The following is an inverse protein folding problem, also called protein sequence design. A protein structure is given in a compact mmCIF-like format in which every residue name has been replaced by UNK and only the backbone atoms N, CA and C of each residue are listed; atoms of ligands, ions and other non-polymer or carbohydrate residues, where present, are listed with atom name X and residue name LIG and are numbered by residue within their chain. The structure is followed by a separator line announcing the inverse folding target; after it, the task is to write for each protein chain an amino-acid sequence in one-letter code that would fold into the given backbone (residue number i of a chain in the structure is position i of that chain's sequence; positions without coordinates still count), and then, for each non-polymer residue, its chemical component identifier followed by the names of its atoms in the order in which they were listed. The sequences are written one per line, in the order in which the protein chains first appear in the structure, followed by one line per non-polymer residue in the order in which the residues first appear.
data_IF_854883164170
#
_entry.id   IF_854883164170
#
_cell.length_a   1.000
_cell.length_b   1.000
_cell.length_c   1.000
_cell.angle_alpha   90.00
_cell.angle_beta   90.00
_cell.angle_gamma   90.00
#
_symmetry.space_group_name_H-M   'P 1'
#
loop_
_entity.id
_entity.type
_entity.pdbx_description
1 polymer ?
#
# COMPACT_ATOMS: atom_id res chain seq x y z
N UNK A 1 -14.01 -14.99 -25.19
CA UNK A 1 -13.57 -14.77 -24.20
C UNK A 1 -14.14 -13.36 -24.03
N UNK A 2 -14.13 -13.48 -22.47
CA UNK A 2 -14.89 -11.67 -22.59
C UNK A 2 -13.94 -10.97 -22.18
N UNK A 3 -13.59 -9.92 -23.14
CA UNK A 3 -12.92 -9.16 -23.45
C UNK A 3 -12.79 -8.19 -22.47
N UNK A 4 -11.15 -8.36 -21.74
CA UNK A 4 -11.06 -7.66 -20.28
C UNK A 4 -11.02 -5.84 -20.34
N UNK A 5 -12.28 -6.13 -19.66
CA UNK A 5 -12.85 -4.23 -19.27
C UNK A 5 -11.26 -3.74 -19.19
N UNK A 6 -10.86 -3.03 -20.18
CA UNK A 6 -10.00 -2.09 -20.31
C UNK A 6 -9.65 -0.91 -19.02
N UNK A 7 -10.33 -0.37 -19.06
CA UNK A 7 -10.56 0.82 -17.76
C UNK A 7 -10.21 -0.14 -16.26
N UNK A 8 -10.49 -1.22 -15.95
CA UNK A 8 -10.79 -1.81 -14.92
C UNK A 8 -8.92 -2.79 -15.00
N UNK A 9 -8.92 -2.77 -16.23
CA UNK A 9 -7.57 -2.90 -16.16
C UNK A 9 -6.44 -1.99 -15.56
N UNK A 10 -6.55 -1.13 -16.03
CA UNK A 10 -5.67 0.16 -15.83
C UNK A 10 -6.01 0.75 -14.29
N UNK A 11 -7.20 1.08 -14.26
CA UNK A 11 -7.03 0.97 -12.72
C UNK A 11 -6.96 -0.12 -11.67
N UNK A 12 -6.42 -0.80 -11.81
CA UNK A 12 -5.60 -2.27 -11.14
C UNK A 12 -4.25 -1.73 -11.28
N UNK A 13 -3.27 -1.67 -12.53
CA UNK A 13 -1.98 -0.94 -12.86
C UNK A 13 -1.74 0.06 -12.08
N UNK A 14 -3.22 0.83 -12.19
CA UNK A 14 -2.38 2.45 -10.93
C UNK A 14 -2.81 2.24 -9.60
N UNK A 15 -3.24 1.44 -9.35
CA UNK A 15 -3.42 1.38 -7.77
C UNK A 15 -4.82 2.42 -7.71
N UNK A 16 -5.53 2.51 -8.45
CA UNK A 16 -6.89 3.16 -8.21
C UNK A 16 -8.31 2.63 -8.65
N UNK A 17 -8.04 1.25 -8.33
CA UNK A 17 -9.03 0.45 -8.33
C UNK A 17 -9.80 0.06 -6.93
N UNK A 18 -11.11 1.17 -7.18
CA UNK A 18 -12.03 1.11 -5.52
C UNK A 18 -11.86 -0.37 -4.76
N UNK A 19 -11.52 -0.80 -3.86
CA UNK A 19 -11.89 -2.14 -3.40
C UNK A 19 -13.22 -2.95 -3.14
N UNK A 20 -13.78 -1.23 -2.79
CA UNK A 20 -15.51 -1.53 -2.42
C UNK A 20 -16.33 -0.83 -2.92
N UNK A 21 -16.28 -1.15 -4.49
CA UNK A 21 -17.36 -0.62 -4.96
C UNK A 21 -18.72 -0.39 -4.63
N UNK A 22 -19.13 -1.62 -4.68
CA UNK A 22 -20.87 -2.02 -3.93
C UNK A 22 -20.99 -1.16 -2.51
N UNK A 23 -19.68 -0.98 -1.89
CA UNK A 23 -20.17 -0.21 -0.53
C UNK A 23 -20.74 1.50 -1.26
N UNK A 24 -20.56 2.12 -2.63
CA UNK A 24 -20.81 3.23 -3.07
C UNK A 24 -22.25 3.26 -3.43
N UNK A 25 -23.46 3.85 -2.43
CA UNK A 25 -24.63 3.38 -2.37
C UNK A 25 -25.47 5.00 -2.89
N UNK A 26 -24.64 6.35 -3.14
CA UNK A 26 -25.08 7.29 -3.49
C UNK A 26 -25.71 6.90 -5.09
N UNK A 27 -26.98 8.13 -5.43
CA UNK A 27 -27.47 7.88 -6.60
C UNK A 27 -26.71 8.12 -7.63
N UNK A 28 -25.75 9.09 -7.60
CA UNK A 28 -25.02 9.56 -8.80
C UNK A 28 -24.26 8.65 -9.14
N UNK A 29 -23.72 7.52 -8.34
CA UNK A 29 -23.22 6.01 -8.80
C UNK A 29 -24.16 5.24 -9.45
N UNK A 30 -25.24 4.85 -9.45
CA UNK A 30 -26.64 4.28 -9.47
C UNK A 30 -27.61 4.85 -10.83
N UNK A 31 -27.57 6.34 -11.23
CA UNK A 31 -28.41 6.88 -12.00
C UNK A 31 -27.85 6.58 -13.41
N UNK A 32 -25.98 7.43 -12.93
CA UNK A 32 -26.00 7.34 -14.18
C UNK A 32 -24.21 7.15 -14.82
N UNK A 33 -24.23 6.79 -15.70
CA UNK A 33 -22.73 5.57 -16.34
C UNK A 33 -21.76 6.25 -16.49
N UNK A 34 -21.94 7.47 -16.64
CA UNK A 34 -20.06 8.71 -16.19
C UNK A 34 -20.11 8.05 -14.84
N UNK A 35 -20.34 7.78 -13.66
CA UNK A 35 -20.04 7.71 -12.41
C UNK A 35 -19.48 6.41 -12.03
N UNK A 36 -18.11 6.23 -12.28
CA UNK A 36 -18.07 4.79 -11.77
C UNK A 36 -17.35 4.07 -10.36
N UNK A 37 -18.51 3.27 -9.66
CA UNK A 37 -17.91 3.57 -8.34
C UNK A 37 -16.76 2.58 -7.98
N UNK A 38 -15.78 1.71 -9.28
CA UNK A 38 -14.95 0.97 -9.67
C UNK A 38 -13.32 1.42 -9.64
N UNK A 39 -14.07 3.46 -9.56
CA UNK A 39 -12.52 4.62 -9.77
C UNK A 39 -12.73 4.89 -8.50
N UNK A 40 -11.44 4.74 -8.17
CA UNK A 40 -11.67 5.43 -6.34
C UNK A 40 -11.23 6.97 -6.18
N UNK A 41 -10.72 7.38 -7.29
CA UNK A 41 -9.82 8.50 -6.80
C UNK A 41 -11.34 9.50 -7.86
N UNK A 42 -12.18 8.98 -8.63
CA UNK A 42 -13.56 9.36 -8.78
C UNK A 42 -14.72 9.52 -8.10
N UNK A 43 -14.70 8.53 -7.15
CA UNK A 43 -15.61 8.20 -5.68
C UNK A 43 -15.25 9.38 -4.78
N UNK A 44 -13.89 9.68 -4.74
CA UNK A 44 -13.68 10.48 -3.56
C UNK A 44 -13.73 11.55 -3.89
N UNK A 45 -13.39 11.86 -5.41
CA UNK A 45 -13.61 13.30 -5.84
C UNK A 45 -14.94 13.91 -5.98
N UNK A 46 -15.75 13.00 -6.08
CA UNK A 46 -17.62 13.43 -6.45
C UNK A 46 -18.16 13.36 -4.81
N UNK A 47 -17.18 12.60 -3.63
CA UNK A 47 -17.86 12.40 -2.22
C UNK A 47 -17.57 14.39 -1.66
N UNK A 48 -16.16 14.56 -1.83
CA UNK A 48 -15.73 15.71 -1.84
C UNK A 48 -16.45 17.33 -2.40
N UNK A 49 -16.49 16.97 -3.86
CA UNK A 49 -17.17 17.90 -4.81
C UNK A 49 -18.98 18.06 -3.86
N UNK A 50 -20.27 17.19 -3.95
CA UNK A 50 -21.04 16.63 -3.09
C UNK A 50 -21.10 17.83 -1.90
N UNK A 51 -19.96 17.45 -0.95
CA UNK A 51 -20.30 18.86 0.28
C UNK A 51 -19.46 20.27 -0.04
N UNK A 52 -18.39 20.10 -0.82
CA UNK A 52 -18.38 21.55 -0.92
C UNK A 52 -18.93 22.50 -1.97
N UNK A 53 -19.52 21.59 -2.94
CA UNK A 53 -20.39 22.78 -3.77
C UNK A 53 -22.07 22.37 -3.56
N UNK A 54 -22.37 21.47 -3.24
CA UNK A 54 -23.66 21.29 -3.02
C UNK A 54 -24.04 21.34 -1.16
N UNK A 55 -23.29 21.66 -0.33
CA UNK A 55 -23.14 21.71 1.38
C UNK A 55 -24.04 20.52 1.62
N UNK A 56 -23.56 19.49 0.90
CA UNK A 56 -24.09 18.24 1.95
C UNK A 56 -23.65 17.64 3.50
N UNK A 57 -24.34 17.44 3.61
CA UNK A 57 -23.76 16.70 5.00
C UNK A 57 -22.48 15.70 5.05
N UNK A 58 -21.42 16.08 5.43
CA UNK A 58 -19.93 15.53 5.64
C UNK A 58 -20.06 13.38 5.89
N UNK A 59 -21.00 13.51 7.03
CA UNK A 59 -21.49 12.30 7.48
C UNK A 59 -22.56 11.66 6.51
N UNK A 60 -23.48 11.95 5.82
CA UNK A 60 -24.30 10.80 5.03
C UNK A 60 -23.24 11.13 3.93
N UNK A 61 -22.61 12.02 3.37
CA UNK A 61 -22.29 11.58 2.01
C UNK A 61 -20.58 10.88 2.14
N UNK A 62 -20.48 10.71 3.38
CA UNK A 62 -19.07 9.79 3.06
C UNK A 62 -19.42 8.78 3.57
N UNK A 63 -20.65 8.01 4.32
CA UNK A 63 -21.29 6.99 4.51
C UNK A 63 -22.01 6.10 2.91
N UNK A 64 -22.40 7.35 2.30
CA UNK A 64 -23.27 6.77 0.62
C UNK A 64 -21.87 6.46 0.08
N UNK A 65 -20.90 7.11 -0.28
CA UNK A 65 -19.84 6.94 -0.46
C UNK A 65 -18.98 5.74 -0.46
N UNK A 66 -19.22 5.17 0.79
CA UNK A 66 -18.73 3.96 1.34
C UNK A 66 -17.24 3.79 2.40
N UNK A 67 -17.40 5.81 2.82
CA UNK A 67 -16.43 6.06 3.30
C UNK A 67 -16.50 6.48 5.07
N UNK A 68 -15.54 6.47 5.84
CA UNK A 68 -15.55 6.71 7.51
C UNK A 68 -16.01 8.39 7.46
N UNK A 69 -16.48 9.14 8.38
CA UNK A 69 -15.60 10.75 8.31
C UNK A 69 -14.28 10.90 8.76
N UNK A 70 -13.34 10.17 9.28
CA UNK A 70 -11.53 10.72 9.04
C UNK A 70 -11.78 10.63 7.71
N UNK A 71 -11.98 9.26 6.80
CA UNK A 71 -10.93 9.40 5.35
C UNK A 71 -11.93 10.45 4.23
N UNK A 72 -12.87 11.20 5.03
CA UNK A 72 -13.36 12.13 4.13
C UNK A 72 -12.50 13.61 4.58
N UNK A 73 -12.12 13.47 6.03
CA UNK A 73 -11.58 15.17 6.07
C UNK A 73 -10.04 14.16 5.56
N UNK A 74 -9.58 13.33 5.77
CA UNK A 74 -7.87 13.06 5.16
C UNK A 74 -7.77 13.35 3.10
N UNK A 75 -9.37 12.77 2.63
CA UNK A 75 -8.77 13.22 1.15
C UNK A 75 -9.38 14.54 1.01
N UNK A 76 -10.04 15.34 1.83
CA UNK A 76 -9.82 16.52 1.32
C UNK A 76 -9.02 17.11 1.45
N UNK A 77 -8.38 16.60 2.69
CA UNK A 77 -6.71 17.27 2.63
C UNK A 77 -5.65 17.33 2.17
N UNK A 78 -5.75 15.72 1.29
CA UNK A 78 -4.71 15.61 0.14
C UNK A 78 -4.84 16.19 -0.81
N UNK A 79 -6.55 16.49 -1.57
CA UNK A 79 -7.12 17.48 -2.50
C UNK A 79 -6.10 18.82 -2.18
N UNK A 80 -6.44 19.50 -1.60
CA UNK A 80 -6.29 21.10 -1.11
C UNK A 80 -4.87 20.87 -1.63
N UNK A 81 -3.70 19.91 -0.68
CA UNK A 81 -2.66 20.04 -1.07
C UNK A 81 -2.02 20.17 -2.40
N UNK A 82 -2.69 18.99 -3.13
CA UNK A 82 -2.26 17.92 -4.24
C UNK A 82 -3.31 17.72 -5.15
N UNK A 83 -4.03 18.43 -5.27
CA UNK A 83 -5.38 18.19 -6.34
C UNK A 83 -5.91 16.88 -6.26
N UNK A 84 -6.21 16.68 -7.88
CA UNK A 84 -6.69 15.58 -7.76
C UNK A 84 -5.63 13.68 -7.96
N UNK A 85 -4.27 14.56 -8.33
CA UNK A 85 -3.47 13.70 -7.75
C UNK A 85 -3.13 13.31 -6.41
N UNK A 86 -3.64 13.64 -5.38
CA UNK A 86 -3.54 13.77 -3.67
C UNK A 86 -4.75 12.74 -3.64
N UNK A 87 -5.75 12.21 -4.41
CA UNK A 87 -6.43 11.21 -3.88
C UNK A 87 -6.09 10.07 -4.37
N UNK A 88 -4.98 10.01 -5.23
CA UNK A 88 -4.24 8.73 -5.69
C UNK A 88 -3.80 7.80 -4.57
N UNK A 89 -3.79 6.63 -3.99
CA UNK A 89 -3.63 5.99 -2.78
C UNK A 89 -1.82 6.22 -3.29
N UNK A 90 -0.94 6.39 -2.52
CA UNK A 90 0.76 5.95 -2.30
C UNK A 90 0.64 5.11 -2.08
N UNK A 91 1.92 3.98 -2.30
CA UNK A 91 2.43 2.91 -2.21
C UNK A 91 2.97 3.04 -0.54
N UNK A 92 2.56 2.77 0.27
CA UNK A 92 2.37 2.56 1.80
C UNK A 92 4.15 2.17 1.84
N UNK A 93 4.80 2.88 2.38
CA UNK A 93 6.60 2.55 2.26
C UNK A 93 6.81 1.65 3.44
N UNK A 94 7.88 1.25 3.85
CA UNK A 94 9.33 1.13 2.62
C UNK A 94 9.37 -0.70 2.12
N UNK A 95 9.22 -0.39 0.50
CA UNK A 95 9.12 -2.71 -0.18
C UNK A 95 10.84 -2.67 0.76
N UNK A 96 11.88 -2.33 1.19
CA UNK A 96 12.99 -2.79 1.73
C UNK A 96 12.95 -3.17 3.05
N UNK A 97 13.97 -4.14 3.72
CA UNK A 97 14.07 -4.62 5.10
C UNK A 97 15.45 -3.38 5.28
N UNK A 98 14.28 -2.40 6.09
CA UNK A 98 15.53 -1.66 6.71
C UNK A 98 16.57 -2.16 7.87
N UNK A 99 16.48 -3.21 8.11
CA UNK A 99 17.03 -3.88 9.23
C UNK A 99 18.37 -4.68 8.50
N UNK A 100 18.28 -5.05 7.31
CA UNK A 100 19.07 -6.34 6.88
C UNK A 100 19.02 -5.32 4.95
N UNK A 101 19.73 -4.62 5.34
CA UNK A 101 21.02 -3.72 4.26
C UNK A 101 21.78 -5.03 3.23
N UNK A 102 22.47 -4.76 2.23
CA UNK A 102 22.86 -5.75 1.45
C UNK A 102 24.03 -5.79 1.84
N UNK A 103 24.93 -4.65 2.68
CA UNK A 103 26.27 -5.36 3.17
C UNK A 103 25.78 -5.99 4.95
N UNK A 104 24.67 -6.27 5.11
CA UNK A 104 24.61 -7.40 6.50
C UNK A 104 24.12 -8.34 5.89
N UNK A 105 23.77 -8.39 4.55
CA UNK A 105 23.64 -9.67 3.85
C UNK A 105 24.67 -10.23 3.28
N UNK A 106 26.19 -9.61 3.03
CA UNK A 106 27.24 -9.86 2.49
C UNK A 106 28.28 -10.37 3.15
N UNK A 107 27.97 -9.54 4.73
CA UNK A 107 28.88 -10.03 5.95
C UNK A 107 28.19 -11.10 6.49
N UNK A 108 26.80 -11.54 6.40
CA UNK A 108 26.57 -12.91 6.81
C UNK A 108 26.87 -14.02 5.39
N UNK A 109 27.22 -13.73 4.45
CA UNK A 109 26.79 -14.75 3.51
C UNK A 109 29.10 -15.19 3.54
N UNK A 110 29.89 -14.16 3.99
CA UNK A 110 31.09 -14.44 4.43
C UNK A 110 31.35 -15.12 5.42
N UNK A 111 30.53 -15.02 6.91
CA UNK A 111 30.52 -15.42 8.19
C UNK A 111 30.37 -16.49 7.84
N UNK A 112 29.27 -17.40 7.01
CA UNK A 112 28.84 -18.62 7.04
C UNK A 112 29.38 -19.04 6.20
N UNK A 113 30.69 -18.76 4.67
CA UNK A 113 31.19 -19.34 4.56
C UNK A 113 32.77 -19.97 5.56
N UNK A 114 32.98 -18.83 5.85
CA UNK A 114 34.17 -19.39 7.07
C UNK A 114 33.71 -20.34 7.94
N UNK A 115 32.53 -20.10 8.30
CA UNK A 115 31.87 -21.37 9.62
C UNK A 115 30.74 -21.29 9.42
N UNK A 116 30.16 -22.76 8.30
CA UNK A 116 29.31 -23.09 8.24
C UNK A 116 28.44 -23.74 9.65
N UNK A 117 29.17 -24.10 10.51
CA UNK A 117 27.98 -24.93 11.95
C UNK A 117 27.42 -23.35 12.63
N UNK A 118 27.70 -22.27 12.51
CA UNK A 118 26.92 -21.00 13.08
C UNK A 118 25.11 -20.91 12.57
N UNK A 119 24.92 -21.04 13.97
CA UNK A 119 23.05 -20.84 14.35
C UNK A 119 22.73 -19.65 13.96
N UNK A 120 21.44 -19.54 13.42
CA UNK A 120 20.98 -18.13 13.45
C UNK A 120 20.66 -17.10 14.28
N UNK A 121 20.86 -17.55 15.35
CA UNK A 121 20.97 -17.02 17.37
C UNK A 121 22.34 -16.38 16.98
N UNK A 122 23.37 -17.15 16.62
CA UNK A 122 24.94 -16.16 17.17
C UNK A 122 25.31 -15.57 15.47
N UNK A 123 24.71 -15.61 14.58
CA UNK A 123 24.70 -14.69 13.25
C UNK A 123 24.07 -13.48 13.71
N UNK A 124 22.73 -13.08 14.38
CA UNK A 124 22.02 -12.43 15.44
C UNK A 124 22.77 -11.30 16.13
N UNK A 125 23.65 -11.98 16.74
CA UNK A 125 24.54 -11.77 17.63
C UNK A 125 25.62 -10.61 17.06
N UNK A 126 26.06 -11.51 15.99
CA UNK A 126 27.36 -10.80 15.19
C UNK A 126 26.55 -9.47 14.05
N UNK A 127 25.72 -9.68 13.89
CA UNK A 127 24.84 -8.47 13.52
C UNK A 127 24.68 -7.28 14.24
N UNK A 128 24.73 -7.73 15.51
CA UNK A 128 24.48 -6.53 16.47
C UNK A 128 25.63 -5.90 17.03
N UNK A 129 26.34 -6.93 17.42
CA UNK A 129 27.95 -6.38 17.54
C UNK A 129 28.48 -5.38 16.56
N UNK A 130 27.90 -6.11 15.32
CA UNK A 130 29.48 -5.33 13.89
C UNK A 130 28.53 -4.18 13.34
N UNK A 131 27.21 -3.68 13.32
CA UNK A 131 26.75 -3.28 12.66
C UNK A 131 25.52 -2.54 13.48
N UNK A 132 25.41 -2.48 15.01
CA UNK A 132 24.45 -2.21 16.16
C UNK A 132 22.99 -2.25 15.95
N UNK A 133 22.71 -3.24 15.06
CA UNK A 133 21.11 -3.66 14.37
C UNK A 133 20.44 -4.52 15.23
N UNK A 134 19.76 -4.75 15.88
CA UNK A 134 18.84 -5.29 16.55
C UNK A 134 17.88 -6.41 15.36
N UNK A 135 18.13 -7.62 15.27
CA UNK A 135 17.31 -7.98 14.14
C UNK A 135 16.68 -9.74 14.84
N UNK A 136 15.01 -9.69 14.56
CA UNK A 136 14.86 -11.30 15.05
C UNK A 136 15.30 -12.39 14.67
N UNK A 137 16.20 -13.52 15.27
CA UNK A 137 16.08 -14.62 14.11
C UNK A 137 15.60 -15.17 13.18
N UNK A 138 14.37 -15.05 13.17
CA UNK A 138 13.03 -15.19 12.47
C UNK A 138 13.20 -14.43 10.97
N UNK A 139 13.53 -13.43 11.43
CA UNK A 139 13.73 -12.25 9.83
C UNK A 139 15.19 -12.83 9.34
N UNK A 140 16.16 -13.22 9.71
CA UNK A 140 17.77 -13.97 9.34
C UNK A 140 17.31 -15.13 8.40
N UNK A 141 16.67 -15.87 9.21
CA UNK A 141 15.91 -17.41 8.65
C UNK A 141 14.74 -16.27 7.74
N UNK A 142 13.90 -16.12 7.35
CA UNK A 142 13.35 -15.81 6.38
C UNK A 142 14.60 -15.08 5.04
N UNK A 143 15.42 -14.28 5.70
CA UNK A 143 16.25 -13.24 4.37
C UNK A 143 17.26 -14.27 3.53
N UNK A 144 17.20 -15.12 4.16
CA UNK A 144 18.84 -16.14 4.14
C UNK A 144 17.87 -17.46 2.92
N UNK A 145 16.70 -17.95 3.54
CA UNK A 145 15.80 -18.58 2.32
C UNK A 145 15.67 -18.24 0.87
N UNK A 146 15.16 -16.62 1.16
CA UNK A 146 14.82 -16.33 -0.44
C UNK A 146 16.12 -15.65 -0.29
N UNK A 147 17.23 -15.65 -0.42
CA UNK A 147 18.39 -15.55 -0.88
C UNK A 147 18.95 -16.45 -1.50
N UNK A 148 18.65 -17.40 -1.28
CA UNK A 148 19.03 -19.03 -1.45
C UNK A 148 17.97 -19.32 -2.95
N UNK A 149 16.80 -18.81 -2.57
CA UNK A 149 15.64 -19.18 -4.13
C UNK A 149 16.17 -18.39 -5.25
N UNK A 150 17.03 -17.08 -4.85
CA UNK A 150 17.38 -16.12 -5.95
C UNK A 150 18.85 -16.30 -6.60
N UNK A 151 19.55 -17.43 -5.91
CA UNK A 151 20.65 -17.59 -6.64
C UNK A 151 20.72 -19.34 -7.57
N UNK A 152 19.57 -19.58 -7.15
CA UNK A 152 19.26 -20.97 -7.99
C UNK A 152 18.34 -20.37 -9.65
#
# INVERSE_FOLDING_TARGET
MPEKDPKLAALRQQGTLNPRPGKVSDPLFVQDSFFDSRDLVQVKYEMLRRVQAENHSVVRTATAFGFSRPSFYQARHTFQQSGLAGLVPHKRGPQQAHKLTDEVLAFLGVTRQKDPSLRTRELVRLIEARFGTRVHPRTVERRLLRHQKKRR
#
